data_IF_678822042329
#
_entry.id   IF_678822042329
#
_cell.length_a   1.000
_cell.length_b   1.000
_cell.length_c   1.000
_cell.angle_alpha   90.00
_cell.angle_beta   90.00
_cell.angle_gamma   90.00
#
_symmetry.space_group_name_H-M   'P 1'
#
loop_
_entity.id
_entity.type
_entity.pdbx_description
1 polymer ?
#
# COMPACT_ATOMS: atom_id res chain seq x y z
N UNK A 1 -75.49 -12.38 -2.22
CA UNK A 1 -74.56 -11.67 -2.58
C UNK A 1 -73.81 -10.98 -2.03
N UNK A 2 -72.20 -11.05 -2.02
CA UNK A 2 -71.14 -10.05 -1.64
C UNK A 2 -71.41 -8.43 -1.96
N UNK A 3 -71.59 -7.62 -1.56
CA UNK A 3 -71.67 -6.31 -1.94
C UNK A 3 -70.51 -6.00 -2.92
N UNK A 4 -70.38 -5.64 -4.00
CA UNK A 4 -69.18 -5.42 -4.62
C UNK A 4 -68.04 -4.29 -4.05
N UNK A 5 -68.70 -3.65 -3.04
CA UNK A 5 -67.16 -2.48 -2.06
C UNK A 5 -66.92 -3.58 -0.93
N UNK A 6 -66.98 -4.42 -0.86
CA UNK A 6 -66.43 -5.88 0.30
C UNK A 6 -65.89 -6.17 -0.39
N UNK A 7 -65.69 -6.39 -1.67
CA UNK A 7 -64.65 -7.20 -2.35
C UNK A 7 -63.88 -6.35 -2.89
N UNK A 8 -63.72 -5.32 -3.44
CA UNK A 8 -62.70 -3.81 -3.34
C UNK A 8 -62.00 -3.37 -1.78
N UNK A 9 -62.66 -3.75 -0.92
CA UNK A 9 -61.89 -3.50 0.29
C UNK A 9 -60.95 -4.45 0.42
N UNK A 10 -61.48 -5.70 0.03
CA UNK A 10 -60.66 -6.90 0.17
C UNK A 10 -59.12 -6.90 -0.01
N UNK A 11 -59.45 -6.48 -1.27
CA UNK A 11 -58.57 -6.56 -2.21
C UNK A 11 -57.11 -5.46 -1.97
N UNK A 12 -57.77 -4.46 -1.59
CA UNK A 12 -57.01 -2.84 -0.84
C UNK A 12 -56.45 -3.58 0.13
N UNK A 13 -56.99 -4.01 1.28
CA UNK A 13 -56.07 -4.56 2.13
C UNK A 13 -55.20 -5.72 1.85
N UNK A 14 -55.46 -6.37 1.26
CA UNK A 14 -54.66 -7.84 0.76
C UNK A 14 -53.39 -7.28 0.12
N UNK A 15 -53.38 -6.02 -0.94
CA UNK A 15 -52.61 -5.70 -1.34
C UNK A 15 -51.57 -4.74 -0.55
N UNK A 16 -51.88 -3.80 0.33
CA UNK A 16 -51.14 -3.18 1.15
C UNK A 16 -50.35 -4.25 2.09
N UNK A 17 -51.16 -5.07 2.70
CA UNK A 17 -50.34 -6.06 3.44
C UNK A 17 -49.24 -6.63 2.58
N UNK A 18 -49.86 -7.10 1.94
CA UNK A 18 -48.35 -7.44 0.59
C UNK A 18 -47.43 -6.66 0.42
N UNK A 19 -47.32 -5.46 0.18
CA UNK A 19 -46.59 -4.38 0.07
C UNK A 19 -45.53 -3.91 1.07
N UNK A 20 -45.85 -3.95 2.33
CA UNK A 20 -45.25 -4.01 3.71
C UNK A 20 -44.54 -5.28 3.99
N UNK A 21 -45.15 -6.45 3.97
CA UNK A 21 -44.53 -7.54 4.12
C UNK A 21 -43.22 -7.19 3.23
N UNK A 22 -43.52 -6.88 1.74
CA UNK A 22 -41.84 -7.13 0.65
C UNK A 22 -41.04 -6.03 0.73
N UNK A 23 -41.54 -5.01 1.00
CA UNK A 23 -40.83 -3.72 2.11
C UNK A 23 -39.85 -4.38 3.17
N UNK A 24 -40.63 -4.95 4.22
CA UNK A 24 -39.78 -5.71 5.19
C UNK A 24 -38.69 -6.48 4.86
N UNK A 25 -39.41 -7.84 3.67
CA UNK A 25 -38.03 -8.88 3.48
C UNK A 25 -37.51 -7.80 2.65
N UNK A 26 -37.47 -7.00 1.91
CA UNK A 26 -36.31 -6.17 1.24
C UNK A 26 -35.53 -5.54 2.29
N UNK A 27 -36.01 -5.06 3.28
CA UNK A 27 -35.12 -4.50 4.50
C UNK A 27 -34.34 -5.62 5.23
N UNK A 28 -35.07 -6.80 5.61
CA UNK A 28 -34.08 -8.14 5.77
C UNK A 28 -33.07 -8.06 5.14
N UNK A 29 -33.55 -9.03 4.09
CA UNK A 29 -32.61 -9.25 2.99
C UNK A 29 -31.13 -8.27 2.57
N UNK A 30 -31.66 -7.42 2.58
CA UNK A 30 -30.68 -5.99 2.21
C UNK A 30 -29.48 -5.87 3.37
N UNK A 31 -29.90 -6.37 4.95
CA UNK A 31 -29.18 -6.13 5.97
C UNK A 31 -28.49 -7.44 5.85
N UNK A 32 -28.89 -9.08 5.58
CA UNK A 32 -27.88 -9.76 5.68
C UNK A 32 -27.56 -10.06 4.60
N UNK A 33 -27.47 -9.44 3.52
CA UNK A 33 -26.43 -8.93 2.56
C UNK A 33 -25.42 -7.97 2.75
N UNK A 34 -25.49 -7.33 3.64
CA UNK A 34 -24.85 -6.36 3.87
C UNK A 34 -23.55 -6.97 4.97
N UNK A 35 -24.13 -7.91 6.14
CA UNK A 35 -23.45 -8.28 7.18
C UNK A 35 -22.28 -9.33 6.24
N UNK A 36 -22.78 -10.00 5.40
CA UNK A 36 -22.44 -10.95 4.71
C UNK A 36 -21.54 -10.34 3.74
N UNK A 37 -21.42 -9.55 2.86
CA UNK A 37 -20.35 -8.18 2.37
C UNK A 37 -19.10 -8.21 3.17
N UNK A 38 -19.57 -7.31 4.71
CA UNK A 38 -18.87 -7.10 5.37
C UNK A 38 -17.82 -8.49 5.93
N UNK A 39 -18.48 -9.30 6.29
CA UNK A 39 -17.71 -10.80 6.81
C UNK A 39 -16.45 -10.91 5.42
N UNK A 40 -17.32 -11.08 3.75
CA UNK A 40 -16.42 -10.98 2.80
C UNK A 40 -15.19 -10.13 2.45
N UNK A 41 -15.71 -8.96 2.71
CA UNK A 41 -14.43 -7.89 2.83
C UNK A 41 -13.64 -7.55 3.93
N UNK A 42 -13.80 -8.44 5.38
CA UNK A 42 -12.86 -9.22 5.94
C UNK A 42 -11.91 -9.93 6.13
N UNK A 43 -12.63 -11.22 5.46
CA UNK A 43 -12.06 -12.20 4.97
C UNK A 43 -10.80 -11.79 3.71
N UNK A 44 -11.47 -11.13 3.10
CA UNK A 44 -10.22 -10.61 1.68
C UNK A 44 -9.17 -9.90 2.09
N UNK A 45 -9.76 -8.63 2.96
CA UNK A 45 -8.63 -7.72 3.66
C UNK A 45 -7.66 -8.78 4.66
N UNK A 46 -8.18 -9.80 5.20
CA UNK A 46 -6.94 -10.36 6.09
C UNK A 46 -6.63 -11.65 5.28
N UNK A 47 -6.98 -12.13 3.81
CA UNK A 47 -6.00 -12.83 3.38
C UNK A 47 -5.17 -12.18 3.11
N UNK A 48 -5.33 -10.71 2.01
CA UNK A 48 -4.93 -9.85 1.53
C UNK A 48 -3.63 -9.61 2.54
N UNK A 49 -3.67 -9.13 3.90
CA UNK A 49 -2.60 -8.80 4.64
C UNK A 49 -1.74 -10.01 5.28
N UNK A 50 -2.29 -11.34 4.99
CA UNK A 50 -1.46 -12.40 4.85
C UNK A 50 -0.54 -12.38 3.59
N UNK A 51 -1.18 -12.87 2.81
CA UNK A 51 -0.19 -12.89 1.48
C UNK A 51 0.69 -11.73 1.29
N UNK A 52 0.69 -10.60 1.70
CA UNK A 52 1.41 -9.25 1.72
C UNK A 52 2.71 -9.75 2.40
N UNK A 53 2.17 -10.62 3.97
CA UNK A 53 3.70 -10.69 5.00
C UNK A 53 4.20 -11.60 4.38
N UNK A 54 3.69 -12.43 3.90
CA UNK A 54 4.47 -14.40 3.26
C UNK A 54 4.88 -13.88 1.91
N UNK A 55 4.66 -13.43 1.70
CA UNK A 55 5.44 -12.47 -0.01
C UNK A 55 7.09 -12.93 0.52
N UNK A 56 7.90 -13.44 -0.40
CA UNK A 56 9.40 -13.46 0.18
C UNK A 56 9.95 -11.91 -0.67
N UNK A 57 9.45 -11.78 -1.57
CA UNK A 57 10.50 -10.25 -1.94
C UNK A 57 9.63 -9.45 -1.05
N UNK A 58 8.76 -9.11 -0.42
CA UNK A 58 8.07 -8.09 0.66
C UNK A 58 8.79 -8.24 2.08
N UNK A 59 8.82 -9.18 2.13
CA UNK A 59 9.92 -10.14 3.52
C UNK A 59 11.29 -9.22 3.32
N UNK A 60 11.90 -9.84 2.86
CA UNK A 60 12.96 -9.30 1.68
C UNK A 60 13.41 -7.82 2.21
N UNK A 61 11.82 -6.83 1.52
CA UNK A 61 12.47 -5.42 1.15
C UNK A 61 12.08 -5.04 2.97
N UNK A 62 11.22 -5.19 3.28
CA UNK A 62 10.94 -5.09 5.05
C UNK A 62 11.85 -5.36 5.67
N UNK A 63 12.84 -6.34 5.32
CA UNK A 63 13.71 -6.75 6.41
C UNK A 63 15.31 -5.71 6.00
N UNK A 64 15.36 -6.22 4.62
CA UNK A 64 16.35 -4.33 4.20
C UNK A 64 16.16 -3.23 4.94
N UNK A 65 14.65 -2.78 4.81
CA UNK A 65 14.72 -1.20 5.60
C UNK A 65 14.67 -1.24 7.14
N UNK A 66 14.11 -2.03 7.71
CA UNK A 66 14.17 -2.02 8.82
C UNK A 66 15.28 -2.48 10.00
N UNK A 67 15.81 -3.08 9.23
CA UNK A 67 17.53 -3.85 9.81
C UNK A 67 18.74 -3.48 9.33
N UNK A 68 18.73 -2.75 7.76
CA UNK A 68 19.41 -2.30 7.21
C UNK A 68 20.39 -3.27 6.62
N UNK A 69 19.99 -4.31 6.69
CA UNK A 69 20.19 -5.14 5.88
C UNK A 69 19.32 -6.70 5.78
N UNK A 70 19.21 -7.56 4.67
CA UNK A 70 18.87 -8.69 4.52
C UNK A 70 19.25 -9.63 3.54
N UNK A 71 19.42 -11.48 3.77
CA UNK A 71 19.22 -12.03 3.02
C UNK A 71 18.65 -12.26 2.17
N UNK A 72 19.16 -12.12 0.62
CA UNK A 72 18.67 -12.56 -0.40
C UNK A 72 18.19 -14.29 -0.70
N UNK A 73 16.75 -14.38 -0.98
CA UNK A 73 16.56 -16.25 -0.82
C UNK A 73 16.19 -16.87 -2.08
N UNK A 74 16.08 -15.90 -3.47
CA UNK A 74 14.96 -16.15 -4.49
C UNK A 74 15.90 -16.64 -5.53
N UNK A 75 16.72 -16.03 -5.81
CA UNK A 75 17.66 -16.74 -7.33
C UNK A 75 19.31 -17.17 -6.91
N UNK A 76 19.62 -18.45 -7.57
CA UNK A 76 20.50 -19.29 -6.97
C UNK A 76 21.96 -19.04 -6.99
N UNK A 77 22.25 -17.85 -8.02
CA UNK A 77 23.42 -16.89 -7.73
C UNK A 77 23.54 -16.74 -6.47
N UNK A 78 22.49 -15.99 -6.28
CA UNK A 78 22.41 -14.01 -5.11
C UNK A 78 21.51 -15.08 -3.93
N UNK A 79 21.67 -16.05 -3.84
CA UNK A 79 20.86 -17.00 -2.66
C UNK A 79 22.06 -16.83 -1.60
N UNK A 80 21.96 -16.72 -0.47
CA UNK A 80 22.58 -16.46 0.54
C UNK A 80 23.36 -15.27 0.91
N UNK A 81 23.49 -14.13 0.09
CA UNK A 81 23.90 -12.93 -0.01
C UNK A 81 23.00 -11.93 0.91
N UNK A 82 24.05 -11.23 1.49
CA UNK A 82 23.58 -10.35 2.48
C UNK A 82 22.92 -8.88 1.80
N UNK A 83 22.57 -8.24 1.85
CA UNK A 83 22.15 -6.27 1.39
C UNK A 83 22.41 -5.66 2.11
N UNK A 84 22.91 -4.72 1.80
CA UNK A 84 22.67 -3.67 3.03
C UNK A 84 22.03 -2.35 2.38
N UNK A 85 21.19 -1.99 3.05
CA UNK A 85 20.46 -0.61 2.95
C UNK A 85 21.22 0.33 1.65
N UNK A 86 22.51 0.53 2.09
CA UNK A 86 23.14 1.28 1.39
C UNK A 86 23.74 1.49 -0.06
N UNK A 87 23.44 0.43 -0.66
CA UNK A 87 23.54 -0.15 -1.73
C UNK A 87 21.84 0.58 -2.46
N UNK A 88 20.55 0.68 -2.03
CA UNK A 88 19.69 1.06 -2.33
C UNK A 88 19.82 2.47 -3.22
N UNK A 89 20.40 3.48 -3.35
CA UNK A 89 20.76 4.44 -4.26
C UNK A 89 21.30 3.84 -5.49
N UNK A 90 21.90 3.02 -5.34
CA UNK A 90 22.57 2.17 -6.90
C UNK A 90 21.86 1.29 -7.17
N UNK A 91 21.31 0.33 -6.55
CA UNK A 91 19.89 -0.28 -6.86
C UNK A 91 19.20 -0.32 -7.68
N UNK A 92 18.07 0.82 -6.89
CA UNK A 92 16.95 1.75 -7.37
C UNK A 92 17.14 3.10 -8.31
N UNK A 93 18.38 3.35 -8.91
CA UNK A 93 18.64 4.27 -9.70
C UNK A 93 18.04 4.13 -11.15
N UNK A 94 17.47 5.28 -11.39
CA UNK A 94 16.59 5.28 -12.36
C UNK A 94 17.44 5.03 -13.83
N UNK A 95 17.05 4.25 -14.49
CA UNK A 95 18.07 3.54 -15.45
C UNK A 95 18.32 5.06 -16.94
N UNK A 96 16.98 5.32 -17.13
CA UNK A 96 17.14 6.41 -18.51
C UNK A 96 17.93 7.76 -18.49
N UNK A 97 17.63 8.20 -17.23
CA UNK A 97 18.70 9.56 -16.22
C UNK A 97 20.16 9.07 -16.25
N UNK A 98 20.32 7.51 -16.03
CA UNK A 98 21.99 7.47 -16.49
C UNK A 98 23.02 7.38 -17.31
N UNK A 99 21.97 7.15 -18.40
CA UNK A 99 22.53 6.99 -20.18
C UNK A 99 23.28 8.31 -20.28
N UNK A 100 22.67 9.60 -19.83
CA UNK A 100 23.30 10.85 -20.52
C UNK A 100 24.23 11.24 -19.62
N UNK A 101 25.13 10.59 -18.75
CA UNK A 101 26.07 10.94 -17.74
C UNK A 101 26.67 10.24 -18.46
N UNK A 102 28.30 10.30 -19.76
CA UNK A 102 29.34 9.56 -20.31
C UNK A 102 29.92 8.22 -19.92
N UNK A 103 30.17 7.65 -20.47
CA UNK A 103 31.18 6.37 -19.89
C UNK A 103 32.07 6.00 -18.70
N UNK A 104 31.42 5.48 -18.50
CA UNK A 104 32.06 4.52 -17.32
C UNK A 104 31.83 2.95 -17.19
N UNK A 105 32.53 1.92 -18.20
CA UNK A 105 33.13 0.99 -18.73
C UNK A 105 32.76 -0.02 -17.03
N UNK A 106 31.91 -0.40 -16.24
CA UNK A 106 32.14 -1.48 -15.19
C UNK A 106 30.51 -1.65 -14.81
N UNK A 107 29.86 -2.90 -15.33
CA UNK A 107 28.94 -3.30 -15.23
C UNK A 107 27.82 -2.60 -13.77
N UNK A 108 27.22 -1.68 -13.86
CA UNK A 108 26.76 -0.62 -13.03
C UNK A 108 25.33 -1.23 -11.90
N UNK A 109 24.82 -2.19 -12.91
CA UNK A 109 24.36 -3.03 -12.73
C UNK A 109 24.92 -4.93 -12.37
N UNK A 110 25.58 -4.33 -11.40
CA UNK A 110 26.31 -6.13 -10.75
C UNK A 110 24.76 -6.66 -10.95
N UNK A 111 24.93 -8.28 -11.32
CA UNK A 111 23.93 -9.02 -10.95
C UNK A 111 23.03 -8.78 -10.07
N UNK A 112 23.93 -8.81 -8.78
CA UNK A 112 23.54 -8.23 -7.29
C UNK A 112 22.21 -7.02 -7.50
N UNK A 113 22.30 -6.41 -8.02
CA UNK A 113 21.63 -4.87 -7.91
C UNK A 113 20.04 -5.05 -8.46
N UNK A 114 20.53 -5.73 -9.56
CA UNK A 114 19.24 -6.28 -10.58
C UNK A 114 18.17 -6.94 -9.50
N UNK A 115 18.70 -8.32 -9.31
CA UNK A 115 18.15 -8.88 -8.32
C UNK A 115 17.39 -8.31 -7.32
N UNK A 116 17.36 -7.24 -6.64
CA UNK A 116 16.85 -5.96 -5.54
C UNK A 116 15.61 -5.46 -6.39
N UNK A 117 15.47 -5.10 -7.41
CA UNK A 117 14.28 -4.19 -8.06
C UNK A 117 13.12 -5.08 -7.97
N UNK A 118 13.17 -6.23 -8.58
CA UNK A 118 11.97 -6.99 -8.80
C UNK A 118 11.32 -6.78 -7.33
N UNK A 119 12.13 -7.21 -6.11
CA UNK A 119 11.33 -7.21 -4.70
C UNK A 119 11.31 -5.95 -4.23
N UNK A 120 11.86 -5.00 -5.30
CA UNK A 120 10.96 -3.32 -4.61
C UNK A 120 9.79 -3.22 -5.44
N UNK A 121 9.74 -3.57 -6.84
CA UNK A 121 8.73 -3.72 -7.11
C UNK A 121 7.61 -4.42 -6.82
N UNK A 122 7.22 -5.16 -6.35
CA UNK A 122 6.48 -6.42 -6.00
C UNK A 122 6.00 -6.03 -4.67
N UNK A 123 7.27 -5.84 -3.73
CA UNK A 123 6.34 -4.58 -2.54
C UNK A 123 5.31 -3.12 -3.29
N UNK A 124 6.12 -2.32 -3.92
CA UNK A 124 5.69 -0.95 -4.28
C UNK A 124 3.80 -1.60 -5.08
N UNK A 125 3.96 -2.70 -5.78
CA UNK A 125 3.00 -3.09 -6.02
C UNK A 125 1.56 -3.48 -5.12
N UNK A 126 2.35 -4.20 -4.08
CA UNK A 126 1.63 -4.54 -3.26
C UNK A 126 0.85 -3.27 -2.30
N UNK A 127 1.41 -1.82 -2.37
CA UNK A 127 1.48 -1.16 -1.70
C UNK A 127 0.12 -0.46 -2.64
N UNK A 128 0.03 -0.34 -3.69
CA UNK A 128 -0.35 -0.03 -4.25
C UNK A 128 -2.15 -0.77 -4.20
N UNK A 129 -1.73 -1.88 -4.41
CA UNK A 129 -2.93 -2.99 -4.26
C UNK A 129 -3.55 -2.40 -2.81
N UNK A 130 -2.98 -2.07 -1.68
CA UNK A 130 -3.53 -1.52 -0.62
C UNK A 130 -4.14 -0.33 -0.92
N UNK A 131 -3.68 0.50 -1.78
CA UNK A 131 -4.23 1.88 -1.64
C UNK A 131 -5.89 2.14 -2.38
N UNK A 132 -5.90 0.86 -3.41
CA UNK A 132 -6.99 0.68 -4.03
C UNK A 132 -8.25 -0.43 -3.04
N UNK A 133 -7.95 -1.42 -2.16
CA UNK A 133 -8.63 -1.82 -1.63
C UNK A 133 -8.78 -0.59 -0.14
N UNK A 134 -8.22 0.36 -0.09
CA UNK A 134 -8.69 1.29 1.04
C UNK A 134 -9.81 2.38 -0.02
N UNK A 135 -9.59 2.35 -1.32
CA UNK A 135 -10.41 3.34 -1.95
C UNK A 135 -11.84 2.85 -2.38
N UNK A 136 -11.60 0.97 -2.07
CA UNK A 136 -13.06 0.61 -2.72
C UNK A 136 -13.38 0.23 -0.89
N UNK A 137 -13.27 0.86 0.00
CA UNK A 137 -14.07 0.72 1.64
C UNK A 137 -13.79 -1.09 1.77
N UNK A 138 -12.95 -1.77 1.29
CA UNK A 138 -12.43 -3.27 1.59
C UNK A 138 -12.05 -3.17 3.00
N UNK A 139 -10.32 -2.52 3.46
CA UNK A 139 -9.95 -1.73 4.63
C UNK A 139 -10.00 0.14 4.44
N UNK A 140 -10.45 -0.01 6.43
CA UNK A 140 -10.64 0.84 6.47
C UNK A 140 -9.04 1.94 6.50
N UNK A 141 -9.06 3.02 5.95
CA UNK A 141 -7.92 4.25 5.87
C UNK A 141 -7.32 4.44 7.65
N UNK A 142 -8.21 4.69 8.39
CA UNK A 142 -7.48 4.86 9.81
C UNK A 142 -6.95 4.14 9.96
N UNK A 143 -7.35 2.78 10.35
CA UNK A 143 -6.75 1.30 11.13
C UNK A 143 -5.67 0.95 9.95
N UNK A 144 -5.55 0.96 8.92
CA UNK A 144 -4.48 0.82 8.45
C UNK A 144 -3.04 1.82 8.59
N UNK A 145 -3.64 2.94 8.60
CA UNK A 145 -2.35 4.29 8.91
C UNK A 145 -2.34 3.81 10.27
N UNK A 146 -2.70 3.60 11.49
CA UNK A 146 -2.33 3.08 12.55
C UNK A 146 -1.28 1.74 12.71
N UNK A 147 -1.73 0.47 11.97
CA UNK A 147 -0.60 -0.47 11.77
C UNK A 147 0.17 -0.41 11.00
N UNK A 148 0.28 0.74 10.08
CA UNK A 148 1.23 0.38 9.05
C UNK A 148 2.24 2.49 9.47
N UNK A 149 1.66 2.52 10.52
CA UNK A 149 2.08 3.96 10.94
C UNK A 149 3.87 4.24 11.03
N UNK A 150 4.43 3.23 11.37
CA UNK A 150 5.63 3.07 11.63
C UNK A 150 6.28 2.53 9.89
N UNK A 151 5.54 2.35 8.84
CA UNK A 151 6.37 2.11 7.55
C UNK A 151 5.74 3.65 6.88
N UNK A 152 4.89 4.18 7.05
CA UNK A 152 4.66 5.24 6.53
C UNK A 152 5.37 6.63 6.47
N UNK A 153 5.98 6.32 8.59
CA UNK A 153 6.81 7.25 9.00
C UNK A 153 8.32 7.08 8.27
N UNK A 154 8.74 5.53 7.92
CA UNK A 154 9.88 5.76 7.85
C UNK A 154 10.15 5.88 6.47
N UNK A 155 9.48 5.57 5.17
CA UNK A 155 9.40 5.56 4.02
C UNK A 155 8.97 7.24 3.48
N UNK A 156 8.09 7.77 4.45
CA UNK A 156 7.64 9.05 3.78
C UNK A 156 8.89 10.00 3.09
N UNK A 157 8.48 10.55 2.07
CA UNK A 157 8.46 11.58 1.36
C UNK A 157 9.14 12.69 1.95
N UNK A 158 7.99 13.07 2.71
CA UNK A 158 7.99 14.67 3.63
C UNK A 158 7.52 13.52 5.28
N UNK A 159 8.77 14.63 5.86
CA UNK A 159 8.95 13.78 7.27
C UNK A 159 8.16 15.30 8.23
N UNK A 160 7.69 14.71 9.07
CA UNK A 160 6.86 15.34 10.10
C UNK A 160 7.45 16.01 11.42
N UNK A 161 7.50 17.18 11.78
CA UNK A 161 8.60 17.27 13.23
C UNK A 161 8.48 16.19 14.64
N UNK A 162 7.17 15.52 14.26
CA UNK A 162 7.35 14.47 14.99
C UNK A 162 7.64 13.28 14.94
N UNK A 163 7.94 13.03 13.84
CA UNK A 163 9.30 11.95 13.71
C UNK A 163 10.27 11.69 14.47
N UNK A 164 10.22 10.59 14.73
CA UNK A 164 11.78 9.89 15.52
C UNK A 164 12.48 9.04 14.74
N UNK A 165 11.94 8.49 13.72
CA UNK A 165 12.79 7.42 13.10
C UNK A 165 13.74 7.81 11.76
N UNK A 166 14.84 7.41 12.43
CA UNK A 166 16.11 7.85 11.79
C UNK A 166 17.38 6.80 11.50
N UNK A 167 16.76 5.58 11.31
CA UNK A 167 17.94 4.30 11.16
C UNK A 167 18.40 4.35 9.32
N UNK A 168 17.02 4.72 8.23
CA UNK A 168 17.04 4.95 6.82
C UNK A 168 17.91 6.54 6.96
N UNK A 169 18.57 5.92 5.53
CA UNK A 169 19.00 7.97 5.52
C UNK A 169 18.24 8.20 4.81
N UNK A 170 18.32 9.65 4.72
CA UNK A 170 18.35 10.65 3.42
C UNK A 170 18.28 10.01 2.45
N UNK A 171 19.45 9.78 2.24
CA UNK A 171 20.10 9.27 0.65
C UNK A 171 18.90 8.04 -0.13
N UNK A 172 19.18 6.74 1.15
CA UNK A 172 17.99 5.67 0.75
C UNK A 172 17.01 5.75 0.34
N UNK A 173 16.29 6.77 1.36
CA UNK A 173 14.68 7.21 1.29
C UNK A 173 14.69 8.27 -0.53
N UNK A 174 15.31 9.02 -0.63
CA UNK A 174 15.39 9.90 -1.67
C UNK A 174 15.89 9.03 -2.64
N UNK A 175 16.62 8.01 -2.92
CA UNK A 175 16.37 6.88 -3.75
C UNK A 175 15.16 5.85 -4.10
N UNK A 176 14.17 5.62 -2.83
CA UNK A 176 13.38 4.87 -3.27
C UNK A 176 12.30 6.23 -3.62
N UNK A 177 11.86 7.34 -3.35
CA UNK A 177 11.14 8.22 -3.93
C UNK A 177 11.16 8.64 -5.45
N UNK A 178 12.69 8.53 -6.12
CA UNK A 178 13.00 8.57 -7.46
C UNK A 178 12.93 8.04 -8.08
N UNK A 179 12.80 6.62 -7.20
CA UNK A 179 12.11 5.08 -8.29
C UNK A 179 10.66 5.32 -8.30
N UNK A 180 10.05 5.47 -7.14
CA UNK A 180 8.01 5.39 -7.13
C UNK A 180 7.74 6.29 -8.57
N UNK A 181 8.43 7.68 -8.34
CA UNK A 181 8.04 8.83 -9.16
C UNK A 181 8.15 8.47 -10.89
N UNK A 182 9.37 8.42 -11.43
CA UNK A 182 9.27 8.13 -12.88
C UNK A 182 8.79 7.07 -12.57
N UNK A 183 8.85 5.83 -11.93
CA UNK A 183 7.65 4.52 -12.48
C UNK A 183 6.44 4.53 -12.27
N UNK A 184 6.39 6.12 -12.12
CA UNK A 184 4.62 6.26 -12.13
C UNK A 184 3.86 5.17 -11.01
N UNK A 185 4.29 4.85 -10.05
CA UNK A 185 3.37 3.84 -8.84
C UNK A 185 2.63 5.19 -7.91
N UNK A 186 1.72 5.54 -8.42
CA UNK A 186 0.84 6.92 -8.11
C UNK A 186 -0.01 6.22 -7.39
N UNK A 187 -0.70 4.76 -7.42
CA UNK A 187 -1.22 5.01 -5.77
C UNK A 187 -0.19 4.95 -4.66
N UNK A 188 1.08 4.48 -4.87
CA UNK A 188 1.88 4.68 -3.74
C UNK A 188 1.72 5.70 -3.19
N UNK A 189 1.86 7.10 -4.14
CA UNK A 189 1.75 8.52 -3.81
C UNK A 189 0.90 8.72 -3.34
N UNK A 190 -0.19 8.22 -3.49
CA UNK A 190 -1.55 8.57 -3.09
C UNK A 190 -1.77 7.98 -1.59
N UNK A 191 -1.13 6.45 -1.17
CA UNK A 191 -1.58 6.11 0.05
C UNK A 191 -0.53 7.34 0.82
N UNK A 192 0.48 7.64 0.56
CA UNK A 192 1.52 7.71 1.40
C UNK A 192 0.95 10.00 1.45
N UNK A 193 0.55 10.43 0.60
CA UNK A 193 -0.49 11.50 0.47
C UNK A 193 -1.08 11.56 1.16
N UNK A 194 -2.58 10.74 1.42
CA UNK A 194 -3.11 10.46 2.42
C UNK A 194 -2.95 10.40 4.16
N UNK A 195 -2.14 9.93 4.21
CA UNK A 195 -1.59 10.40 5.73
C UNK A 195 -0.55 11.52 5.86
N UNK A 196 -0.46 12.25 4.37
CA UNK A 196 0.69 13.68 4.64
C UNK A 196 2.17 13.00 4.77
N UNK A 197 2.72 11.98 4.24
CA UNK A 197 3.64 11.97 4.32
C UNK A 197 3.98 11.60 3.08
N UNK A 198 3.61 12.21 1.78
CA UNK A 198 3.92 12.44 0.65
C UNK A 198 3.12 13.71 -0.08
N UNK A 199 4.13 14.52 -1.16
CA UNK A 199 3.09 15.56 -2.23
C UNK A 199 2.22 15.23 -3.01
N UNK A 200 1.13 15.44 -3.51
CA UNK A 200 -0.04 15.15 -4.18
C UNK A 200 1.10 14.32 -6.08
N UNK A 201 0.00 13.83 -6.04
CA UNK A 201 0.81 13.10 -7.71
C UNK A 201 1.29 14.36 -8.61
N UNK A 202 2.35 14.39 -9.18
CA UNK A 202 2.59 15.67 -10.02
C UNK A 202 3.30 16.66 -9.43
N UNK A 203 3.53 16.49 -8.20
CA UNK A 203 4.37 17.78 -7.55
C UNK A 203 5.84 17.16 -7.08
N UNK A 204 6.66 18.39 -6.87
CA UNK A 204 8.01 17.98 -7.04
C UNK A 204 8.52 17.57 -5.53
N UNK A 205 9.69 16.80 -5.04
CA UNK A 205 10.59 16.87 -4.07
C UNK A 205 10.69 16.08 -3.15
N UNK A 206 11.33 15.12 -3.32
CA UNK A 206 12.06 14.50 -1.58
C UNK A 206 12.08 15.84 -0.92
N UNK A 207 11.52 15.62 0.77
CA UNK A 207 12.09 16.40 1.55
C UNK A 207 12.89 15.77 2.58
N UNK A 208 14.45 16.14 2.62
CA UNK A 208 15.43 15.45 3.63
C UNK A 208 15.00 16.02 5.18
N UNK A 209 14.99 14.86 5.95
CA UNK A 209 14.76 14.79 7.44
C UNK A 209 15.92 16.05 8.09
N UNK A 210 16.13 17.08 8.64
CA UNK A 210 16.50 17.70 9.65
C UNK A 210 17.32 16.67 10.54
N UNK A 211 18.69 16.60 10.21
CA UNK A 211 19.69 14.90 11.15
C UNK A 211 19.62 16.47 12.29
N UNK A 212 19.14 16.03 13.48
CA UNK A 212 19.36 16.42 14.67
C UNK A 212 20.75 15.73 14.84
N UNK A 213 22.20 16.64 14.30
CA UNK A 213 23.23 16.36 14.84
C UNK A 213 23.51 16.61 16.48
N UNK A 214 22.95 16.03 17.11
CA UNK A 214 23.98 15.39 17.90
C UNK A 214 25.23 14.35 17.56
N UNK A 215 26.42 15.33 17.13
CA UNK A 215 27.54 15.37 17.34
C UNK A 215 27.60 15.59 18.72
N UNK A 216 27.81 13.99 19.52
CA UNK A 216 28.27 13.71 21.00
C UNK A 216 29.64 13.55 20.59
N UNK A 217 30.34 14.41 21.05
CA UNK A 217 32.10 14.17 21.77
C UNK A 217 32.21 12.77 22.05
#
# INVERSE_FOLDING_TARGET
MLDSNSVALIGLVLTAVGSVFGLYQYYMNNEQANLTRQRERALAASQQTKDFFEDADVRFVMRLLDYGNALFLKEDTLKGQIFDVRELPIALAVHWKRQQSEQSETNVFADRNLAVRPAFDNFLLWLERVEHLIHHDVIGAVGFGELFSYWLVLLGEIPRPSDRINHLSNADRAALWDYIRPYEFNSVVRLFARYGRAGPVGSDGFVPRKTTSKENV
#
